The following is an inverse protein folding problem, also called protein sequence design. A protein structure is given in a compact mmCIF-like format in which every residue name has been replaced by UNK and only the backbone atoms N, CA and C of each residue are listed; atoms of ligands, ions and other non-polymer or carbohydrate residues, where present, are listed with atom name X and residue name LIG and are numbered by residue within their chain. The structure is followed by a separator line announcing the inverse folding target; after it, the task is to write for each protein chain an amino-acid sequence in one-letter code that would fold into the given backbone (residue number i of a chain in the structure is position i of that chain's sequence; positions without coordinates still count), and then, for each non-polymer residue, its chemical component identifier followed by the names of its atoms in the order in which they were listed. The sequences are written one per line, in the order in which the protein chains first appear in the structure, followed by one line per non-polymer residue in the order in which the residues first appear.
data_IF_382405841760
#
_entry.id   IF_382405841760
#
_cell.length_a   1.000
_cell.length_b   1.000
_cell.length_c   1.000
_cell.angle_alpha   90.00
_cell.angle_beta   90.00
_cell.angle_gamma   90.00
#
_symmetry.space_group_name_H-M   'P 1'
#
loop_
_entity.id
_entity.type
_entity.pdbx_description
1 polymer ?
#
# COMPACT_ATOMS: atom_id res chain seq x y z
N UNK A 1 0.92 0.32 7.28
CA UNK A 1 1.91 -0.69 6.14
C UNK A 1 1.46 -0.68 4.69
N UNK A 2 1.96 -1.05 3.96
CA UNK A 2 1.34 -1.31 2.69
C UNK A 2 1.09 -2.82 2.33
N UNK A 3 0.07 -3.41 1.80
CA UNK A 3 -0.69 -4.95 2.06
C UNK A 3 -0.83 -4.89 0.27
N UNK A 4 -0.76 -6.29 -0.07
CA UNK A 4 -0.97 -6.99 -1.58
C UNK A 4 -2.57 -7.50 -1.02
N UNK A 5 -3.28 -7.58 -2.04
CA UNK A 5 -4.34 -7.43 -1.85
C UNK A 5 -5.06 -8.48 -3.70
N UNK A 6 -6.06 -8.95 -3.60
CA UNK A 6 -6.23 -9.77 -4.47
C UNK A 6 -7.82 -9.99 -4.62
N UNK A 7 -8.50 -10.33 -5.76
CA UNK A 7 -9.61 -11.32 -6.35
C UNK A 7 -9.35 -12.56 -6.21
N UNK A 8 -8.20 -12.87 -6.94
CA UNK A 8 -7.82 -13.82 -7.72
C UNK A 8 -7.19 -15.11 -6.76
N UNK A 9 -7.85 -16.04 -6.86
CA UNK A 9 -7.62 -17.57 -5.80
C UNK A 9 -6.63 -18.06 -6.13
N UNK A 10 -5.62 -17.75 -7.27
CA UNK A 10 -4.38 -18.22 -7.79
C UNK A 10 -3.34 -17.37 -6.96
N UNK A 11 -3.38 -16.88 -6.70
CA UNK A 11 -2.15 -15.72 -6.08
C UNK A 11 -2.18 -15.63 -4.36
N UNK A 12 -0.99 -16.92 -4.19
CA UNK A 12 -1.12 -16.91 -3.07
C UNK A 12 0.19 -16.21 -2.06
N UNK A 13 1.02 -15.69 -2.92
CA UNK A 13 2.17 -15.29 -2.50
C UNK A 13 2.95 -14.22 -3.58
N UNK A 14 4.13 -13.56 -3.14
CA UNK A 14 4.15 -12.55 -3.57
C UNK A 14 5.11 -13.01 -5.09
N UNK A 15 5.69 -14.72 -4.79
CA UNK A 15 6.12 -14.95 -6.29
C UNK A 15 5.34 -15.46 -7.29
N UNK A 16 4.03 -15.51 -7.06
CA UNK A 16 3.04 -15.52 -8.07
C UNK A 16 2.51 -14.09 -8.95
N UNK A 17 3.21 -13.27 -8.46
CA UNK A 17 3.05 -12.19 -9.10
C UNK A 17 4.07 -12.14 -10.54
N UNK A 18 5.35 -13.38 -10.13
CA UNK A 18 5.90 -12.92 -11.81
C UNK A 18 4.95 -12.86 -13.24
N UNK A 19 5.00 -11.63 -13.82
CA UNK A 19 4.31 -12.20 -14.77
C UNK A 19 2.77 -11.05 -15.12
N UNK A 20 2.92 -10.78 -13.86
CA UNK A 20 1.39 -10.11 -13.54
C UNK A 20 1.63 -8.74 -13.62
N UNK A 21 -0.12 -7.99 -13.76
CA UNK A 21 0.32 -6.83 -13.13
C UNK A 21 -0.84 -6.60 -12.48
N UNK A 22 -0.25 -5.12 -11.48
CA UNK A 22 -0.14 -4.93 -10.28
C UNK A 22 -0.71 -3.57 -9.98
N UNK A 23 -2.14 -3.30 -9.75
CA UNK A 23 -2.59 -1.56 -9.41
C UNK A 23 -2.37 -1.30 -8.51
N UNK A 24 -1.73 0.01 -8.60
CA UNK A 24 -1.13 0.81 -7.45
C UNK A 24 -1.90 1.76 -7.53
N UNK A 25 -1.56 3.31 -6.75
CA UNK A 25 -1.79 4.56 -6.58
C UNK A 25 -0.37 5.40 -7.17
N UNK A 26 -0.70 6.00 -8.28
CA UNK A 26 0.95 7.23 -8.35
C UNK A 26 1.48 7.47 -7.92
N UNK A 27 3.02 7.65 -7.50
CA UNK A 27 3.56 8.54 -5.99
C UNK A 27 3.07 8.27 -4.65
N UNK A 28 2.75 7.11 -4.88
CA UNK A 28 1.76 6.45 -3.46
C UNK A 28 3.43 5.72 -2.81
N UNK A 29 3.04 5.25 -1.49
CA UNK A 29 3.98 4.59 -1.04
C UNK A 29 3.90 2.75 -1.90
N UNK A 30 2.99 2.85 -1.57
CA UNK A 30 1.90 1.49 -2.66
C UNK A 30 3.23 1.42 -3.89
N UNK A 31 3.03 2.51 -4.99
CA UNK A 31 4.00 2.55 -6.39
C UNK A 31 5.12 2.45 -5.77
N UNK A 32 5.63 3.02 -4.67
CA UNK A 32 7.57 2.72 -3.99
C UNK A 32 7.49 1.49 -3.92
N UNK A 33 6.89 0.61 -3.06
CA UNK A 33 7.16 -0.98 -2.83
C UNK A 33 6.63 -1.80 -4.27
N UNK A 34 5.75 -1.43 -5.14
CA UNK A 34 5.27 -2.06 -6.17
C UNK A 34 6.50 -2.13 -7.61
N UNK A 35 7.47 -0.87 -7.27
CA UNK A 35 8.14 -0.90 -8.26
C UNK A 35 10.19 -1.44 -7.27
N UNK A 36 9.75 -1.31 -6.13
CA UNK A 36 10.98 -2.61 -5.23
C UNK A 36 10.52 -3.91 -5.78
N UNK A 37 9.32 -4.33 -5.51
CA UNK A 37 9.10 -5.63 -6.04
C UNK A 37 9.58 -5.75 -7.59
N UNK A 38 9.19 -5.11 -8.53
CA UNK A 38 9.50 -5.04 -9.71
C UNK A 38 11.31 -5.29 -10.25
N UNK A 39 12.30 -5.20 -9.04
CA UNK A 39 13.29 -5.29 -9.20
C UNK A 39 13.35 -6.52 -9.09
N UNK A 40 13.26 -7.68 -8.09
CA UNK A 40 12.81 -9.02 -7.71
C UNK A 40 12.33 -9.73 -8.53
N UNK A 41 11.39 -9.21 -9.39
CA UNK A 41 10.19 -9.62 -10.09
C UNK A 41 10.46 -8.87 -11.45
N UNK A 42 11.50 -8.80 -12.67
CA UNK A 42 10.98 -7.90 -13.10
C UNK A 42 10.23 -7.99 -14.38
N UNK A 43 9.14 -9.38 -14.19
CA UNK A 43 8.08 -9.12 -15.57
C UNK A 43 6.99 -8.68 -14.86
N UNK A 44 7.26 -8.36 -13.47
CA UNK A 44 5.58 -7.90 -12.83
C UNK A 44 5.57 -6.38 -13.76
N UNK A 45 4.10 -6.21 -13.97
CA UNK A 45 4.08 -4.94 -14.57
C UNK A 45 3.14 -4.37 -13.80
N UNK A 46 3.69 -3.06 -13.66
CA UNK A 46 3.03 -1.82 -12.90
C UNK A 46 1.73 -1.03 -13.86
N UNK A 47 0.54 -1.07 -12.90
CA UNK A 47 -0.72 0.00 -13.62
C UNK A 47 -0.81 0.96 -12.71
N UNK A 48 -0.26 2.47 -12.71
CA UNK A 48 -0.90 3.25 -12.10
C UNK A 48 -1.83 3.52 -12.20
N UNK A 49 -3.05 3.72 -11.24
CA UNK A 49 -4.07 4.43 -11.05
C UNK A 49 -3.82 5.88 -10.35
N UNK A 50 -4.91 6.79 -10.36
CA UNK A 50 -4.63 8.24 -9.83
C UNK A 50 -5.25 7.94 -7.96
N UNK A 51 -6.07 7.31 -7.76
CA UNK A 51 -5.75 6.98 -6.22
C UNK A 51 -6.25 5.48 -5.63
N UNK A 52 -6.09 5.40 -4.67
CA UNK A 52 -6.77 3.67 -3.71
C UNK A 52 -7.63 3.09 -4.31
N UNK A 53 -8.48 4.20 -4.37
CA UNK A 53 -10.32 3.54 -4.93
C UNK A 53 -10.14 2.74 -6.45
N UNK A 54 -9.58 3.77 -7.34
CA UNK A 54 -9.47 3.35 -8.49
C UNK A 54 -8.60 1.70 -8.73
N UNK A 55 -7.42 1.87 -8.01
CA UNK A 55 -6.40 0.37 -8.06
C UNK A 55 -7.12 -0.80 -7.41
N UNK A 56 -8.01 -0.53 -6.37
CA UNK A 56 -9.01 -1.28 -5.71
C UNK A 56 -9.68 -2.30 -7.04
N UNK A 57 -10.75 -1.60 -7.85
CA UNK A 57 -11.35 -1.93 -9.12
C UNK A 57 -10.45 -2.94 -10.23
N UNK A 58 -8.87 -3.36 -9.87
CA UNK A 58 -8.42 -4.35 -10.54
C UNK A 58 -8.49 -5.52 -9.82
N UNK A 59 -7.98 -6.79 -10.25
CA UNK A 59 -8.45 -7.85 -9.56
C UNK A 59 -6.95 -8.47 -8.44
N UNK A 60 -5.81 -7.57 -8.83
CA UNK A 60 -4.47 -7.29 -8.21
C UNK A 60 -3.79 -6.04 -7.73
N UNK A 61 -3.73 -5.59 -6.33
CA UNK A 61 -3.43 -4.50 -6.06
C UNK A 61 -2.73 -4.27 -5.07
N UNK A 62 -1.74 -3.31 -4.97
CA UNK A 62 -1.07 -2.90 -3.40
C UNK A 62 -1.67 -1.21 -3.04
N UNK A 63 -2.45 -1.38 -1.94
CA UNK A 63 -2.80 -0.58 -1.27
C UNK A 63 -2.38 -0.25 0.17
N UNK A 64 -2.49 0.66 1.06
CA UNK A 64 -2.22 0.80 2.36
C UNK A 64 -3.00 -0.50 2.96
N UNK A 65 -2.65 -0.67 4.40
CA UNK A 65 -3.66 -1.58 5.05
C UNK A 65 -4.87 -1.44 5.39
N UNK A 66 -4.88 0.06 5.89
CA UNK A 66 -6.39 0.65 6.36
C UNK A 66 -7.55 0.42 5.19
N UNK A 67 -6.75 1.03 4.10
CA UNK A 67 -7.82 0.77 3.01
C UNK A 67 -8.15 -0.86 2.47
N UNK A 68 -6.93 -1.30 2.34
CA UNK A 68 -7.24 -3.09 2.26
C UNK A 68 -8.74 -3.76 3.46
N UNK A 69 -8.85 -3.07 5.03
CA UNK A 69 -9.52 -3.85 5.32
C UNK A 69 -11.14 -2.99 5.09
N UNK A 70 -10.93 -2.08 4.71
CA UNK A 70 -12.19 -1.25 4.22
C UNK A 70 -12.85 -2.26 3.19
N UNK A 71 -12.18 -2.99 2.53
CA UNK A 71 -12.76 -3.93 1.31
C UNK A 71 -12.44 -5.22 1.69
N UNK A 72 -13.78 -5.52 2.65
CA UNK A 72 -14.02 -7.03 2.79
C UNK A 72 -14.24 -8.41 1.52
N UNK A 73 -14.56 -7.64 0.05
CA UNK A 73 -14.63 -8.48 -1.04
C UNK A 73 -13.42 -9.19 -1.54
N UNK A 74 -12.19 -8.26 -1.08
CA UNK A 74 -10.76 -8.49 -1.54
C UNK A 74 -10.04 -9.41 -0.06
N UNK A 75 -8.96 -10.29 -0.69
CA UNK A 75 -8.10 -11.28 0.11
C UNK A 75 -6.52 -10.42 0.33
N UNK A 76 -6.51 -10.46 1.92
CA UNK A 76 -5.32 -10.22 2.25
C UNK A 76 -4.05 -11.06 1.97
N UNK A 77 -3.17 -10.61 1.12
CA UNK A 77 -2.09 -11.77 0.66
C UNK A 77 -0.85 -12.09 1.49
N UNK A 78 -0.54 -10.57 1.50
CA UNK A 78 1.05 -10.35 2.59
C UNK A 78 0.82 -8.84 2.82
N UNK A 79 1.30 -8.12 3.68
CA UNK A 79 1.96 -7.01 4.24
C UNK A 79 3.38 -6.77 3.57
N UNK A 80 3.30 -5.77 2.59
CA UNK A 80 4.43 -5.40 2.00
C UNK A 80 5.72 -4.94 2.81
N UNK A 81 4.83 -4.13 4.01
CA UNK A 81 6.18 -2.95 5.02
C UNK A 81 5.24 -2.80 6.44
N UNK A 82 5.86 -2.41 7.37
CA UNK A 82 5.45 -2.30 8.50
C UNK A 82 5.58 -0.88 8.82
N UNK A 83 5.02 0.36 7.84
CA UNK A 83 4.90 1.85 8.41
C UNK A 83 4.21 2.37 9.51
N UNK A 84 4.56 2.86 10.32
CA UNK A 84 3.51 3.59 11.25
C UNK A 84 2.94 4.59 10.87
N UNK A 85 1.38 4.89 11.33
CA UNK A 85 0.66 6.33 10.47
C UNK A 85 1.45 7.36 11.27
N UNK A 86 1.53 8.52 11.16
CA UNK A 86 2.03 9.62 12.11
C UNK A 86 1.17 11.28 11.05
N UNK A 87 0.84 11.82 12.21
CA UNK A 87 0.39 13.27 11.72
C UNK A 87 1.50 13.98 11.59
N UNK A 88 1.47 14.72 10.18
CA UNK A 88 2.76 15.15 9.62
C UNK A 88 2.62 16.43 10.20
N UNK A 89 3.36 17.67 10.52
CA UNK A 89 3.44 19.20 10.44
C UNK A 89 4.76 19.75 10.17
N UNK A 90 4.50 20.93 9.97
CA UNK A 90 5.05 21.86 9.10
C UNK A 90 7.03 21.69 10.40
N UNK A 91 8.05 21.59 9.93
CA UNK A 91 9.32 21.84 10.22
C UNK A 91 9.63 22.68 11.57
N UNK A 92 9.02 23.83 11.24
CA UNK A 92 8.96 25.06 11.82
C UNK A 92 8.04 25.09 13.30
N UNK A 93 6.94 23.83 12.99
CA UNK A 93 5.66 24.26 14.36
C UNK A 93 6.32 23.07 15.68
N UNK A 94 7.02 23.70 16.31
CA UNK A 94 7.41 22.05 17.29
C UNK A 94 6.66 22.15 18.44
N UNK A 95 5.86 23.78 18.23
CA UNK A 95 4.61 23.55 19.72
C UNK A 95 3.68 22.66 19.40
N UNK A 96 3.17 22.57 18.39
CA UNK A 96 2.08 21.95 17.84
C UNK A 96 2.44 20.21 17.60
N UNK A 97 3.55 20.04 17.20
CA UNK A 97 4.22 18.66 17.12
C UNK A 97 3.95 17.66 18.72
N UNK A 98 4.43 18.89 19.84
CA UNK A 98 4.32 18.36 21.23
C UNK A 98 2.96 18.30 21.63
N UNK A 99 2.02 19.60 21.17
CA UNK A 99 0.86 18.98 21.68
C UNK A 99 -0.12 17.63 21.35
N UNK A 100 0.39 17.49 20.09
CA UNK A 100 -0.24 16.37 19.48
C UNK A 100 0.75 15.28 19.68
N UNK A 101 1.63 14.89 20.13
CA UNK A 101 2.25 13.64 20.96
C UNK A 101 1.90 13.25 22.35
N UNK A 102 1.62 14.56 23.03
CA UNK A 102 0.92 14.47 24.13
C UNK A 102 -0.73 14.12 24.24
N UNK A 103 -1.23 14.14 23.51
CA UNK A 103 -2.67 13.58 23.31
C UNK A 103 -2.59 12.20 22.86
N UNK A 104 -1.78 12.04 21.62
CA UNK A 104 -1.40 10.69 21.17
C UNK A 104 -1.13 9.92 22.35
N UNK A 105 -0.29 10.03 23.76
CA UNK A 105 0.26 9.24 24.58
C UNK A 105 -0.33 8.89 25.35
N UNK A 106 -1.95 9.55 25.45
CA UNK A 106 -2.49 8.97 26.25
C UNK A 106 -3.55 7.78 26.02
#
# INVERSE_FOLDING_TARGET
GQALVTTDPQLQSLDDLAGRTVAVEWGSMADMEARRLRQTLPSLQLNPQPDPQAALQFDIAIVDGVTALSHPNLRLVEYLSDDWYAAAVSIENRALLAEINKTLSR
#
